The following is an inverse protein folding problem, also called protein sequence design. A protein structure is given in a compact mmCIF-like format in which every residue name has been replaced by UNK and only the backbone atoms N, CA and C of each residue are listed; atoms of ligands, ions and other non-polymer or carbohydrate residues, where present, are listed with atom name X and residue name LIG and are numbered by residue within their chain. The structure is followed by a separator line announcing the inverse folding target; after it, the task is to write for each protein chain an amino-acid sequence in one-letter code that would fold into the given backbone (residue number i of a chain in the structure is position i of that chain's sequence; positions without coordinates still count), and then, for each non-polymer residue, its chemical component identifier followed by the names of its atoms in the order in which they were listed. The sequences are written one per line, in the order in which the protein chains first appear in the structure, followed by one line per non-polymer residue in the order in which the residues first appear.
data_IF_100276003266
#
_entry.id   IF_100276003266
#
_cell.length_a   1.000
_cell.length_b   1.000
_cell.length_c   1.000
_cell.angle_alpha   90.00
_cell.angle_beta   90.00
_cell.angle_gamma   90.00
#
_symmetry.space_group_name_H-M   'P 1'
#
loop_
_entity.id
_entity.type
_entity.pdbx_description
1 polymer ?
#
# COMPACT_ATOMS: atom_id res chain seq x y z
N UNK A 1 6.09 22.87 -17.73
CA UNK A 1 7.65 22.21 -17.86
C UNK A 1 7.34 21.58 -16.76
N UNK A 2 7.08 20.50 -16.17
CA UNK A 2 7.73 19.76 -15.25
C UNK A 2 9.07 19.18 -15.42
N UNK A 3 9.80 20.02 -14.10
CA UNK A 3 11.22 20.14 -14.11
C UNK A 3 12.27 18.72 -14.27
N UNK A 4 13.03 18.67 -14.61
CA UNK A 4 13.88 17.64 -14.27
C UNK A 4 14.11 17.14 -13.32
N UNK A 5 14.12 18.41 -12.18
CA UNK A 5 14.33 18.17 -10.52
C UNK A 5 13.14 17.61 -10.08
N UNK A 6 11.82 17.15 -10.92
CA UNK A 6 11.10 16.89 -10.09
C UNK A 6 10.81 15.03 -10.05
N UNK A 7 11.23 15.09 -11.60
CA UNK A 7 11.55 13.26 -11.62
C UNK A 7 12.71 13.13 -11.45
N UNK A 8 13.82 13.60 -10.87
CA UNK A 8 14.92 13.27 -10.27
C UNK A 8 14.87 12.52 -8.36
N UNK A 9 13.66 13.46 -7.91
CA UNK A 9 13.17 13.51 -6.09
C UNK A 9 12.70 11.85 -6.39
N UNK A 10 11.46 11.89 -7.50
CA UNK A 10 10.75 10.99 -7.89
C UNK A 10 11.05 9.49 -7.59
N UNK A 11 12.48 9.06 -8.58
CA UNK A 11 12.85 7.99 -8.09
C UNK A 11 14.11 7.80 -7.24
N UNK A 12 14.15 8.70 -6.22
CA UNK A 12 15.01 8.51 -4.80
C UNK A 12 13.97 8.20 -3.53
N UNK A 13 13.07 7.13 -3.48
CA UNK A 13 12.76 6.75 -2.71
C UNK A 13 13.43 6.72 -1.14
N UNK A 14 15.02 6.33 -1.43
CA UNK A 14 15.62 6.29 -0.16
C UNK A 14 15.69 7.30 0.20
N UNK A 15 15.93 8.13 -0.47
CA UNK A 15 16.16 10.05 -0.10
C UNK A 15 14.55 10.81 0.74
N UNK A 16 14.12 9.97 -0.13
CA UNK A 16 12.67 10.72 0.21
C UNK A 16 12.00 10.42 1.41
N UNK A 17 12.43 9.46 2.09
CA UNK A 17 12.04 8.94 3.77
C UNK A 17 13.10 9.98 4.43
N UNK A 18 14.06 10.60 4.01
CA UNK A 18 14.92 11.28 4.82
C UNK A 18 14.64 13.24 4.51
N UNK A 19 14.31 13.47 3.08
CA UNK A 19 14.03 14.90 2.61
C UNK A 19 12.66 15.00 2.89
N UNK A 20 12.77 16.05 4.19
CA UNK A 20 10.95 16.23 3.82
C UNK A 20 10.35 16.89 3.28
N UNK A 21 9.13 15.91 3.13
CA UNK A 21 7.71 15.82 2.52
C UNK A 21 7.16 17.58 1.16
N UNK A 22 7.88 17.92 0.05
CA UNK A 22 7.13 18.48 -0.22
C UNK A 22 7.04 17.78 -1.58
N UNK A 23 6.44 16.58 -1.87
CA UNK A 23 5.45 15.93 -2.60
C UNK A 23 4.78 14.35 -1.94
N UNK A 24 4.14 14.59 -0.90
CA UNK A 24 3.61 13.50 -0.15
C UNK A 24 2.45 13.32 -0.48
N UNK A 25 1.62 14.56 -1.41
CA UNK A 25 0.76 14.46 -1.84
C UNK A 25 0.58 13.29 -3.43
N UNK A 26 1.22 13.60 -4.25
CA UNK A 26 1.90 12.97 -5.45
C UNK A 26 2.03 11.69 -5.27
N UNK A 27 2.64 11.13 -4.07
CA UNK A 27 3.56 9.83 -3.98
C UNK A 27 2.13 9.00 -3.47
N UNK A 28 1.68 9.36 -2.83
CA UNK A 28 0.11 9.07 -2.09
C UNK A 28 -0.89 9.05 -3.27
N UNK A 29 -1.10 9.81 -4.08
CA UNK A 29 -1.64 9.62 -5.48
C UNK A 29 -1.46 8.63 -6.33
N UNK A 30 -0.36 8.61 -6.73
CA UNK A 30 0.42 7.59 -7.40
C UNK A 30 -0.32 6.28 -6.82
N UNK A 31 0.65 5.70 -5.19
CA UNK A 31 0.36 4.63 -4.78
C UNK A 31 -0.80 4.27 -4.35
N UNK A 32 -1.77 5.21 -4.22
CA UNK A 32 -3.01 4.34 -3.93
C UNK A 32 -4.18 4.19 -5.30
N UNK A 33 -3.45 4.81 -6.32
CA UNK A 33 -4.26 4.51 -7.37
C UNK A 33 -3.52 2.69 -7.86
N UNK A 34 -1.94 2.58 -7.62
CA UNK A 34 -1.70 1.49 -8.11
C UNK A 34 -2.56 0.20 -7.16
N UNK A 35 -2.70 0.98 -5.49
CA UNK A 35 -3.39 -0.14 -4.82
C UNK A 35 -4.95 -0.74 -5.52
N UNK A 36 -5.77 0.53 -6.06
CA UNK A 36 -6.99 0.39 -6.45
C UNK A 36 -7.05 -0.57 -7.68
N UNK A 37 -5.61 -0.50 -8.72
CA UNK A 37 -5.70 -1.64 -10.03
C UNK A 37 -5.90 -2.75 -9.02
N UNK A 38 -4.73 -2.67 -8.44
CA UNK A 38 -4.33 -4.11 -7.89
C UNK A 38 -5.51 -4.87 -7.36
N UNK A 39 -6.77 -3.98 -6.86
CA UNK A 39 -7.73 -4.97 -6.07
C UNK A 39 -8.74 -5.44 -7.64
N UNK A 40 -8.37 -4.90 -9.28
CA UNK A 40 -9.50 -5.02 -10.04
C UNK A 40 -9.13 -6.80 -10.97
N UNK A 41 -10.38 -7.13 -11.19
CA UNK A 41 -9.56 -8.52 -11.64
C UNK A 41 -9.45 -8.49 -12.91
N UNK A 42 -9.26 -7.90 -14.34
CA UNK A 42 -8.71 -8.25 -15.22
C UNK A 42 -7.81 -7.48 -15.28
N UNK A 43 -6.57 -7.60 -16.43
CA UNK A 43 -5.70 -6.57 -17.10
C UNK A 43 -6.46 -5.20 -17.16
N UNK A 44 -6.79 -4.82 -18.08
CA UNK A 44 -7.85 -4.01 -18.99
C UNK A 44 -8.73 -3.34 -17.27
N UNK A 45 -9.37 -4.06 -16.34
CA UNK A 45 -9.78 -2.86 -15.67
C UNK A 45 -8.55 -2.23 -14.47
N UNK A 46 -7.25 -3.04 -14.31
CA UNK A 46 -6.42 -2.28 -13.99
C UNK A 46 -5.83 -1.38 -14.47
N UNK A 47 -5.64 -1.61 -15.98
CA UNK A 47 -5.17 -0.31 -17.02
C UNK A 47 -6.14 0.67 -16.89
N UNK A 48 -7.28 0.60 -17.07
CA UNK A 48 -8.36 1.85 -17.07
C UNK A 48 -8.12 2.66 -15.27
N UNK A 49 -8.03 1.94 -14.57
CA UNK A 49 -7.76 2.95 -13.54
C UNK A 49 -6.37 3.71 -13.76
N UNK A 50 -5.12 3.08 -14.27
CA UNK A 50 -4.01 3.49 -14.23
C UNK A 50 -4.69 4.75 -15.63
N UNK A 51 -5.02 4.63 -16.37
CA UNK A 51 -5.69 5.56 -17.86
C UNK A 51 -6.08 6.77 -16.76
N UNK A 52 -7.22 6.27 -16.12
CA UNK A 52 -8.24 7.55 -15.67
C UNK A 52 -7.41 8.47 -14.21
N UNK A 53 -6.49 7.93 -13.75
CA UNK A 53 -5.47 8.39 -12.92
C UNK A 53 -4.48 9.33 -13.68
N UNK A 54 -4.32 8.82 -15.20
CA UNK A 54 -3.24 9.68 -15.50
C UNK A 54 -2.04 8.91 -15.92
N UNK A 55 -1.94 7.90 -15.37
CA UNK A 55 -0.93 7.62 -14.71
C UNK A 55 -0.21 6.10 -15.92
N UNK A 56 -1.10 5.70 -17.05
CA UNK A 56 -0.83 4.75 -18.11
C UNK A 56 0.47 5.32 -18.76
N UNK A 57 0.74 6.00 -18.82
CA UNK A 57 2.24 6.18 -19.59
C UNK A 57 3.81 5.91 -18.95
N UNK A 58 3.65 6.46 -17.17
CA UNK A 58 4.10 6.26 -16.59
C UNK A 58 4.75 5.19 -16.11
N UNK A 59 3.52 4.08 -15.94
CA UNK A 59 3.50 2.81 -15.06
C UNK A 59 2.87 1.81 -16.04
N UNK A 60 3.80 0.43 -16.01
CA UNK A 60 3.46 -0.52 -16.80
C UNK A 60 3.31 -1.40 -16.18
N UNK A 61 1.74 -1.98 -16.16
CA UNK A 61 1.67 -3.73 -15.55
C UNK A 61 2.45 -4.70 -15.92
N UNK A 62 3.30 -5.13 -15.23
CA UNK A 62 3.59 -6.68 -15.75
C UNK A 62 2.81 -7.57 -15.72
N UNK A 63 2.32 -8.76 -16.53
CA UNK A 63 1.25 -9.52 -16.36
C UNK A 63 2.16 -10.87 -16.37
N UNK A 64 2.80 -11.29 -16.80
CA UNK A 64 3.95 -12.37 -16.45
C UNK A 64 4.41 -12.37 -15.09
N UNK A 65 4.80 -11.15 -14.09
CA UNK A 65 4.97 -10.92 -12.52
C UNK A 65 4.07 -10.55 -11.81
N UNK A 66 2.31 -10.54 -12.46
CA UNK A 66 1.47 -10.62 -11.11
C UNK A 66 0.59 -11.68 -10.86
N UNK A 67 -0.24 -11.67 -9.94
CA UNK A 67 -0.91 -12.42 -9.99
C UNK A 67 -2.58 -12.07 -9.60
N UNK A 68 -3.37 -13.00 -8.58
CA UNK A 68 -4.81 -12.10 -8.15
C UNK A 68 -4.24 -11.86 -7.06
N UNK A 69 -3.13 -11.83 -5.97
CA UNK A 69 -3.18 -11.46 -4.79
C UNK A 69 -1.93 -10.28 -4.82
N UNK A 70 -1.45 -9.75 -5.67
CA UNK A 70 -0.73 -8.84 -6.51
C UNK A 70 0.06 -8.43 -7.61
N UNK A 71 0.25 -7.37 -7.99
CA UNK A 71 0.20 -7.05 -9.45
C UNK A 71 1.73 -6.07 -9.59
N UNK A 72 2.48 -6.47 -10.23
CA UNK A 72 3.61 -5.89 -10.06
C UNK A 72 3.38 -4.84 -11.54
N UNK A 73 3.98 -3.74 -11.29
CA UNK A 73 3.70 -2.46 -12.14
C UNK A 73 5.61 -1.79 -12.54
N UNK A 74 5.86 -1.79 -13.71
CA UNK A 74 7.03 -0.92 -14.10
C UNK A 74 7.21 0.65 -14.08
N UNK A 75 7.85 1.12 -13.25
CA UNK A 75 7.61 2.47 -13.58
C UNK A 75 8.61 2.98 -14.43
N UNK A 76 8.49 3.41 -15.46
CA UNK A 76 9.23 3.71 -16.58
C UNK A 76 10.02 4.88 -16.29
N UNK A 77 9.99 5.58 -15.85
CA UNK A 77 10.74 6.99 -15.63
C UNK A 77 12.30 6.27 -14.93
N UNK A 78 11.52 5.67 -13.51
CA UNK A 78 12.43 5.88 -12.74
C UNK A 78 13.23 4.30 -12.52
N UNK A 79 13.07 3.51 -13.80
CA UNK A 79 13.24 2.19 -13.78
C UNK A 79 13.49 0.94 -12.28
N UNK A 80 11.55 1.26 -11.75
CA UNK A 80 11.96 0.54 -10.30
C UNK A 80 10.85 -0.21 -10.81
N UNK A 81 10.88 -1.68 -10.28
CA UNK A 81 9.65 -2.70 -9.69
C UNK A 81 8.94 -2.52 -8.52
N UNK A 82 7.79 -2.19 -8.85
CA UNK A 82 6.43 -1.95 -7.67
C UNK A 82 5.59 -3.02 -7.75
N UNK A 83 5.67 -3.80 -6.21
CA UNK A 83 4.84 -4.75 -6.02
C UNK A 83 4.23 -4.17 -5.10
N UNK A 84 2.54 -4.88 -5.54
CA UNK A 84 1.32 -4.03 -4.88
C UNK A 84 0.15 -5.20 -4.24
N UNK A 85 0.53 -5.03 -3.11
CA UNK A 85 -0.03 -6.41 -2.37
C UNK A 85 -1.64 -6.27 -2.27
N UNK A 86 -2.26 -6.89 -2.72
CA UNK A 86 -3.55 -6.86 -2.40
C UNK A 86 -4.13 -7.32 -1.08
N UNK A 87 -5.03 -6.40 -0.61
CA UNK A 87 -5.86 -6.64 0.74
C UNK A 87 -7.07 -7.56 0.38
N UNK A 88 -7.75 -7.81 1.31
CA UNK A 88 -9.09 -8.33 1.70
C UNK A 88 -10.17 -7.39 0.52
N UNK A 89 -11.11 -8.32 -0.29
CA UNK A 89 -11.69 -7.67 -0.97
C UNK A 89 -13.59 -8.09 -0.59
N UNK A 90 -13.88 -7.23 0.09
CA UNK A 90 -15.23 -7.70 0.18
C UNK A 90 -16.22 -8.24 -0.86
N UNK A 91 -15.69 -8.47 -2.07
CA UNK A 91 -16.34 -9.19 -3.14
C UNK A 91 -16.26 -10.35 -3.55
N UNK A 92 -15.23 -11.03 -2.34
CA UNK A 92 -14.55 -11.96 -3.37
C UNK A 92 -15.45 -12.87 -1.82
N UNK A 93 -16.31 -12.58 -0.91
CA UNK A 93 -17.48 -13.32 -0.15
C UNK A 93 -18.64 -12.97 0.02
N UNK A 94 -19.80 -12.78 -0.98
CA UNK A 94 -20.99 -13.19 -1.22
C UNK A 94 -21.45 -13.54 -0.25
N UNK A 95 -22.41 -13.17 0.32
CA UNK A 95 -23.35 -13.89 1.95
C UNK A 95 -22.34 -13.70 3.09
N UNK A 96 -21.14 -13.55 3.41
CA UNK A 96 -21.20 -13.39 4.89
C UNK A 96 -20.99 -12.19 5.44
N UNK A 97 -21.46 -12.31 6.64
CA UNK A 97 -21.55 -10.90 7.76
C UNK A 97 -20.63 -10.23 7.98
N UNK A 98 -20.52 -9.13 7.96
CA UNK A 98 -19.49 -7.73 8.19
C UNK A 98 -18.60 -8.58 9.73
N UNK A 99 -19.18 -8.68 10.57
CA UNK A 99 -18.21 -9.37 11.79
C UNK A 99 -17.43 -10.87 11.67
N UNK A 100 -17.80 -11.97 10.23
CA UNK A 100 -17.31 -12.88 10.21
C UNK A 100 -15.61 -12.29 9.23
N UNK A 101 -15.95 -11.15 8.49
CA UNK A 101 -14.85 -10.67 7.61
C UNK A 101 -13.76 -10.10 8.59
N UNK A 102 -14.27 -9.23 9.75
CA UNK A 102 -13.00 -8.63 10.49
C UNK A 102 -12.49 -9.78 11.57
N UNK A 103 -13.43 -10.62 12.08
CA UNK A 103 -12.42 -11.94 12.78
C UNK A 103 -11.67 -12.79 11.77
N UNK A 104 -12.23 -13.61 10.72
CA UNK A 104 -11.35 -13.91 9.65
C UNK A 104 -9.70 -13.15 9.27
N UNK A 105 -9.99 -11.73 9.48
CA UNK A 105 -9.07 -10.70 8.83
C UNK A 105 -8.09 -10.62 10.22
N UNK A 106 -8.57 -10.86 11.56
CA UNK A 106 -7.62 -10.64 12.56
C UNK A 106 -6.62 -12.06 13.21
N UNK A 107 -7.77 -12.83 12.53
CA UNK A 107 -7.01 -14.35 12.67
C UNK A 107 -6.06 -14.30 11.56
N UNK A 108 -6.30 -13.81 10.23
CA UNK A 108 -5.10 -14.15 9.51
C UNK A 108 -3.74 -13.18 9.62
N UNK A 109 -4.20 -12.13 10.27
CA UNK A 109 -2.89 -11.09 10.21
C UNK A 109 -1.83 -11.92 11.72
N UNK A 110 -2.68 -12.45 12.45
CA UNK A 110 -1.63 -13.30 13.87
C UNK A 110 -0.92 -14.43 13.29
N UNK A 111 -1.30 -14.78 12.04
CA UNK A 111 -1.07 -16.12 11.24
C UNK A 111 0.05 -15.69 9.66
N UNK A 112 -0.07 -14.44 9.48
CA UNK A 112 -0.08 -14.12 7.80
C UNK A 112 1.40 -14.82 7.46
N UNK A 113 2.61 -14.95 8.16
CA UNK A 113 3.23 -15.53 7.20
C UNK A 113 3.88 -17.19 7.11
N UNK A 114 2.98 -17.52 7.65
CA UNK A 114 2.08 -19.53 7.31
C UNK A 114 1.08 -19.71 6.38
N UNK A 115 0.80 -18.37 5.88
CA UNK A 115 0.21 -18.26 4.81
C UNK A 115 0.26 -18.56 3.44
N UNK A 116 -0.40 -19.39 2.45
CA UNK A 116 0.20 -19.10 1.08
C UNK A 116 0.12 -17.53 -0.08
N UNK A 117 -0.67 -17.07 0.55
CA UNK A 117 -0.92 -15.14 -0.24
C UNK A 117 0.20 -15.32 0.59
N UNK A 118 0.88 -15.00 1.75
CA UNK A 118 2.47 -14.61 2.47
C UNK A 118 3.59 -15.27 1.94
N UNK A 119 3.40 -16.26 1.60
CA UNK A 119 4.47 -17.15 0.76
C UNK A 119 4.82 -17.12 -0.87
N UNK A 120 3.67 -16.71 -1.44
CA UNK A 120 3.53 -16.22 -2.38
C UNK A 120 4.41 -14.67 -2.84
N UNK A 121 4.14 -14.16 -1.98
CA UNK A 121 4.10 -12.60 -2.09
C UNK A 121 6.03 -12.81 -1.62
N UNK A 122 6.22 -13.19 -0.85
CA UNK A 122 7.87 -13.52 -0.07
C UNK A 122 8.41 -14.11 -1.39
N UNK A 123 8.41 -14.56 -1.90
CA UNK A 123 8.94 -15.45 -3.12
C UNK A 123 9.10 -14.71 -4.74
N UNK A 124 7.65 -13.82 -4.85
CA UNK A 124 7.53 -12.82 -6.10
C UNK A 124 8.56 -11.82 -5.65
N UNK A 125 9.20 -11.42 -4.38
CA UNK A 125 9.83 -10.17 -3.49
C UNK A 125 11.15 -10.54 -4.20
N UNK A 126 11.33 -11.72 -3.66
CA UNK A 126 12.93 -12.66 -3.30
C UNK A 126 13.25 -12.39 -5.42
N UNK A 127 12.07 -13.06 -6.27
CA UNK A 127 12.77 -13.04 -7.55
C UNK A 127 12.69 -11.76 -8.02
N UNK A 128 11.93 -10.65 -7.64
CA UNK A 128 12.50 -9.44 -8.32
C UNK A 128 13.83 -9.04 -7.78
N UNK A 129 14.41 -9.28 -6.07
CA UNK A 129 15.66 -8.93 -5.57
C UNK A 129 16.84 -9.40 -6.65
N UNK A 130 16.71 -10.70 -6.91
CA UNK A 130 17.84 -11.81 -6.87
C UNK A 130 17.74 -11.04 -8.48
N UNK A 131 16.80 -10.61 -9.67
CA UNK A 131 16.79 -10.27 -10.79
C UNK A 131 17.10 -8.98 -11.25
N UNK A 132 16.48 -8.04 -10.30
CA UNK A 132 16.93 -6.49 -10.72
C UNK A 132 17.30 -6.24 -9.39
N UNK A 133 18.05 -6.26 -8.58
CA UNK A 133 18.56 -5.88 -7.35
C UNK A 133 17.51 -4.88 -6.25
N UNK A 134 17.83 -5.02 -5.18
CA UNK A 134 16.92 -4.38 -3.82
C UNK A 134 16.81 -3.05 -4.34
N UNK A 135 17.49 -2.41 -4.80
CA UNK A 135 17.26 -0.77 -4.69
C UNK A 135 16.46 -0.19 -6.09
N UNK A 136 16.31 -1.66 -6.86
CA UNK A 136 15.00 -1.51 -7.63
C UNK A 136 13.86 -2.06 -7.81
N UNK A 137 13.67 -2.43 -6.45
CA UNK A 137 11.90 -2.81 -5.44
C UNK A 137 11.39 -1.91 -4.58
N UNK A 138 10.38 -1.85 -5.19
CA UNK A 138 9.53 -1.00 -4.07
C UNK A 138 8.20 -1.74 -3.53
N UNK A 139 8.14 -1.69 -2.43
CA UNK A 139 6.71 -2.72 -2.23
C UNK A 139 5.39 -1.67 -1.71
N UNK A 140 4.68 -2.15 -2.30
CA UNK A 140 3.34 -0.88 -1.80
C UNK A 140 1.99 -2.33 -1.36
N UNK A 141 1.07 -1.44 -0.85
CA UNK A 141 -0.14 -2.31 -0.48
C UNK A 141 -1.19 -1.46 0.41
N UNK A 142 -2.47 -1.86 0.45
CA UNK A 142 -3.36 -1.49 1.24
C UNK A 142 -4.00 -2.39 2.26
N UNK A 143 -4.69 -2.25 3.36
CA UNK A 143 -5.08 -3.23 4.46
C UNK A 143 -4.14 -4.17 4.66
N UNK A 144 -4.39 -5.68 4.43
CA UNK A 144 -3.98 -6.99 3.98
C UNK A 144 -2.89 -6.58 3.59
N UNK A 145 -2.60 -6.40 2.34
CA UNK A 145 -1.70 -5.99 1.80
C UNK A 145 -0.86 -5.02 1.87
N UNK A 146 -0.99 -4.07 2.77
CA UNK A 146 -0.02 -3.15 3.58
C UNK A 146 0.81 -3.82 4.47
N UNK A 147 0.23 -4.70 5.63
CA UNK A 147 0.60 -5.70 6.34
C UNK A 147 1.69 -6.52 5.99
N UNK A 148 1.60 -6.99 4.29
CA UNK A 148 2.07 -7.97 3.65
C UNK A 148 3.58 -6.82 3.25
N UNK A 149 3.67 -6.08 2.71
CA UNK A 149 4.43 -5.10 2.07
C UNK A 149 5.26 -4.62 3.95
N UNK A 150 4.88 -4.23 4.57
CA UNK A 150 5.60 -4.20 5.73
C UNK A 150 6.50 -4.73 6.05
N UNK A 151 5.92 -6.19 6.51
CA UNK A 151 6.64 -7.28 6.57
C UNK A 151 7.73 -7.22 5.35
N UNK A 152 7.55 -7.81 4.42
CA UNK A 152 8.48 -8.03 3.59
C UNK A 152 9.40 -6.68 3.19
N UNK A 153 9.19 -5.56 3.88
CA UNK A 153 10.41 -4.51 3.89
C UNK A 153 11.00 -4.22 4.79
N UNK A 154 10.44 -4.86 5.75
CA UNK A 154 11.37 -5.12 7.21
C UNK A 154 12.08 -6.42 6.99
N UNK A 155 12.01 -7.50 6.24
CA UNK A 155 12.73 -8.47 5.85
C UNK A 155 13.99 -8.37 4.66
N UNK A 156 13.37 -7.53 4.03
CA UNK A 156 15.14 -7.10 2.95
C UNK A 156 15.33 -5.86 2.92
N UNK A 157 14.59 -5.22 3.57
CA UNK A 157 14.87 -3.51 3.94
C UNK A 157 14.82 -2.83 2.38
N UNK A 158 13.68 -2.89 1.79
CA UNK A 158 13.28 -2.63 1.32
C UNK A 158 12.25 -0.96 1.23
N UNK A 159 12.20 -0.30 0.68
CA UNK A 159 11.25 1.07 0.47
C UNK A 159 9.90 0.20 0.42
N UNK A 160 8.78 0.80 1.51
CA UNK A 160 7.32 0.47 1.09
C UNK A 160 6.78 1.77 0.93
N UNK A 161 5.39 1.86 0.96
CA UNK A 161 4.23 3.18 0.61
C UNK A 161 2.99 1.72 1.27
N UNK A 162 2.22 2.18 2.30
CA UNK A 162 1.54 1.60 3.06
C UNK A 162 0.46 2.40 2.80
N UNK A 163 -0.93 1.64 2.45
CA UNK A 163 -2.18 2.43 2.98
C UNK A 163 -3.39 1.80 4.12
N UNK A 164 -3.61 2.52 5.19
CA UNK A 164 -4.16 2.27 6.56
C UNK A 164 -3.77 0.26 6.49
N UNK A 165 -2.55 0.48 7.12
CA UNK A 165 -2.41 -0.83 7.36
C UNK A 165 -3.04 -1.87 7.79
N UNK A 166 -3.25 -2.92 7.72
CA UNK A 166 -4.11 -4.04 8.84
C UNK A 166 -3.00 -4.49 9.66
N UNK A 167 -3.36 -4.14 10.85
CA UNK A 167 -2.67 -4.94 12.20
C UNK A 167 -3.95 -5.43 13.05
N UNK A 168 -3.28 -6.51 13.51
CA UNK A 168 -3.88 -7.57 14.74
C UNK A 168 -3.47 -6.51 16.36
N UNK A 169 -4.42 -6.27 17.16
CA UNK A 169 -3.96 -6.32 18.61
C UNK A 169 -2.77 -7.18 18.70
N UNK A 170 -2.08 -8.29 18.61
CA UNK A 170 -1.57 -8.84 19.05
C UNK A 170 0.17 -9.18 18.19
N UNK A 171 -0.08 -7.56 16.85
CA UNK A 171 0.99 -7.17 16.83
C UNK A 171 2.10 -5.90 16.77
N UNK A 172 1.81 -6.35 17.91
CA UNK A 172 2.34 -5.22 18.93
C UNK A 172 4.19 -4.99 19.04
N UNK A 173 4.51 -6.16 19.04
CA UNK A 173 5.79 -7.13 18.75
C UNK A 173 6.22 -5.93 17.49
N UNK A 174 5.60 -6.57 16.46
CA UNK A 174 6.06 -6.49 15.12
C UNK A 174 5.59 -5.20 15.12
N UNK A 175 4.90 -4.36 15.01
CA UNK A 175 4.75 -2.85 14.97
C UNK A 175 5.93 -2.29 15.99
N UNK A 176 6.64 -2.56 16.76
CA UNK A 176 7.70 -2.29 17.41
C UNK A 176 9.28 -1.69 16.62
N UNK A 177 9.40 -3.38 15.45
CA UNK A 177 10.35 -3.06 14.53
C UNK A 177 10.54 -1.32 13.81
N UNK A 178 11.83 -1.16 13.74
CA UNK A 178 12.09 0.03 13.27
C UNK A 178 12.30 -0.35 12.07
N UNK A 179 11.59 0.18 11.13
CA UNK A 179 11.90 0.24 9.29
C UNK A 179 11.66 1.53 8.61
N UNK A 180 13.11 2.50 8.65
CA UNK A 180 13.19 4.02 8.35
C UNK A 180 12.53 4.21 6.67
N UNK A 181 12.64 2.67 6.29
CA UNK A 181 12.51 2.50 4.64
C UNK A 181 10.80 2.70 4.26
N UNK A 182 9.55 2.58 5.25
CA UNK A 182 8.13 2.53 4.87
C UNK A 182 7.83 3.90 5.65
N UNK A 183 6.70 4.25 4.62
CA UNK A 183 6.26 5.25 4.72
C UNK A 183 4.26 4.74 4.95
N UNK A 184 4.17 4.89 5.94
CA UNK A 184 2.26 4.80 6.11
C UNK A 184 1.50 6.30 6.09
N UNK A 185 0.89 5.94 5.28
CA UNK A 185 -0.42 6.77 5.33
C UNK A 185 -1.71 6.19 6.14
N UNK A 186 -2.18 7.01 6.93
CA UNK A 186 -3.32 6.65 7.56
C UNK A 186 -4.12 7.58 7.79
N UNK A 187 -5.33 7.23 7.87
CA UNK A 187 -6.55 7.66 8.23
C UNK A 187 -7.10 7.91 9.89
N UNK A 188 -6.31 7.34 10.76
CA UNK A 188 -6.37 7.70 12.13
C UNK A 188 -5.74 8.99 12.36
N UNK A 189 -6.11 9.65 13.14
CA UNK A 189 -6.21 11.05 14.06
C UNK A 189 -7.29 10.90 15.26
N UNK A 190 -5.65 11.58 15.78
CA UNK A 190 -5.94 11.57 17.16
C UNK A 190 -7.29 13.22 17.71
N UNK A 191 -6.78 13.87 16.78
CA UNK A 191 -7.48 15.48 16.64
C UNK A 191 -8.81 15.61 15.89
N UNK A 192 -8.93 14.50 14.85
CA UNK A 192 -10.63 14.26 14.70
C UNK A 192 -11.46 13.46 14.90
N UNK A 193 -10.81 12.28 15.85
CA UNK A 193 -11.17 11.70 16.74
C UNK A 193 -11.90 10.52 15.90
N UNK A 194 -10.86 10.69 14.33
CA UNK A 194 -10.94 9.26 13.04
C UNK A 194 -10.12 8.28 13.73
N UNK A 195 -10.88 6.62 13.57
CA UNK A 195 -10.55 5.53 14.20
C UNK A 195 -10.71 4.73 13.03
N UNK A 196 -9.86 4.36 12.43
CA UNK A 196 -9.32 3.12 11.81
C UNK A 196 -9.34 1.88 12.50
N UNK A 197 -10.30 0.90 12.67
CA UNK A 197 -9.86 -0.42 13.97
C UNK A 197 -9.00 -0.91 13.21
N UNK A 198 -8.51 -0.89 12.27
CA UNK A 198 -8.24 -2.23 11.47
C UNK A 198 -6.60 -1.59 11.36
N UNK A 199 -6.45 -0.73 11.43
CA UNK A 199 -4.96 -0.02 12.06
C UNK A 199 -4.74 0.43 12.86
N UNK A 200 -5.46 0.40 13.76
CA UNK A 200 -5.20 1.39 15.39
C UNK A 200 -3.64 0.59 16.22
N UNK A 201 -3.32 -0.35 16.06
CA UNK A 201 -2.33 -0.41 16.51
C UNK A 201 -1.08 -0.62 15.99
N UNK A 202 -1.55 -0.40 14.16
CA UNK A 202 0.05 0.17 13.55
C UNK A 202 0.01 1.82 13.66
N UNK A 203 -0.92 2.53 13.92
CA UNK A 203 -0.99 4.37 14.42
C UNK A 203 -0.04 4.11 15.29
N UNK A 204 -0.28 3.62 16.64
CA UNK A 204 0.11 3.80 17.58
C UNK A 204 1.76 3.70 18.18
N UNK A 205 1.95 2.74 16.96
CA UNK A 205 3.84 2.60 16.74
C UNK A 205 4.45 3.77 16.35
N UNK A 206 5.29 4.08 17.48
CA UNK A 206 6.51 5.59 17.39
C UNK A 206 7.22 5.39 16.79
N UNK A 207 7.58 4.20 15.90
CA UNK A 207 8.80 4.28 15.02
C UNK A 207 8.68 4.02 13.50
N UNK A 208 7.47 4.37 13.00
CA UNK A 208 7.14 4.12 12.11
C UNK A 208 6.93 5.91 11.09
N UNK A 209 6.86 5.97 10.09
CA UNK A 209 6.35 7.25 9.36
C UNK A 209 5.26 7.53 9.14
N UNK A 210 4.66 8.12 9.92
CA UNK A 210 2.84 8.27 9.41
C UNK A 210 2.63 8.88 8.97
N UNK A 211 1.83 9.35 7.63
CA UNK A 211 1.24 10.82 7.25
C UNK A 211 -0.23 10.69 7.46
N UNK A 212 -0.99 11.49 8.33
CA UNK A 212 -2.12 11.86 8.48
C UNK A 212 -3.10 12.23 7.38
N UNK A 213 -4.19 11.26 7.02
CA UNK A 213 -4.87 12.06 5.57
C UNK A 213 -6.39 11.65 6.85
N UNK A 214 -6.81 13.28 6.38
CA UNK A 214 -7.88 13.44 6.90
C UNK A 214 -8.86 12.77 5.78
N UNK A 215 -9.92 11.96 6.53
CA UNK A 215 -11.38 11.39 6.16
C UNK A 215 -11.76 11.99 5.54
N UNK A 216 -12.26 11.63 4.25
CA UNK A 216 -13.05 12.62 3.03
C UNK A 216 -14.53 11.21 3.32
N UNK A 217 -15.83 12.34 3.45
CA UNK A 217 -16.85 11.92 3.10
C UNK A 217 -16.58 10.33 1.95
N UNK A 218 -16.75 9.13 2.51
CA UNK A 218 -16.63 8.04 1.76
C UNK A 218 -18.38 7.33 1.52
N UNK A 219 -18.53 6.98 0.35
CA UNK A 219 -19.94 5.86 0.11
C UNK A 219 -19.84 4.80 1.22
N UNK A 220 -18.74 4.05 1.58
CA UNK A 220 -18.99 3.01 2.61
C UNK A 220 -19.40 3.78 3.73
N UNK A 221 -20.52 2.69 4.45
CA UNK A 221 -20.54 2.66 6.07
C UNK A 221 -20.22 1.67 6.59
N UNK A 222 -20.12 2.16 7.99
CA UNK A 222 -20.13 1.37 9.25
C UNK A 222 -18.30 1.09 9.32
N UNK A 223 -18.10 0.82 10.22
CA UNK A 223 -16.65 0.41 11.12
C UNK A 223 -15.64 0.49 9.76
N UNK A 224 -15.90 0.21 8.57
CA UNK A 224 -14.82 0.15 7.87
C UNK A 224 -14.66 1.63 7.03
N UNK A 225 -15.57 2.76 7.22
CA UNK A 225 -15.60 3.97 6.28
C UNK A 225 -14.33 4.41 6.76
N UNK A 226 -13.40 4.37 7.77
CA UNK A 226 -12.00 5.18 7.76
C UNK A 226 -11.06 4.01 7.06
N UNK A 227 -10.75 2.76 6.95
CA UNK A 227 -10.19 2.07 6.50
C UNK A 227 -9.99 2.02 4.91
N UNK A 228 -11.17 2.94 4.16
CA UNK A 228 -11.50 2.75 2.48
C UNK A 228 -10.22 3.55 2.24
N UNK A 229 -9.69 2.51 0.94
CA UNK A 229 -8.59 3.30 0.03
C UNK A 229 -9.40 4.50 -0.78
N UNK A 230 -10.94 5.43 -1.18
CA UNK A 230 -10.91 6.15 -1.55
C UNK A 230 -10.19 7.49 -0.54
N UNK A 231 -10.30 7.32 0.30
CA UNK A 231 -9.52 8.62 1.30
C UNK A 231 -8.19 9.35 0.27
N UNK A 232 -7.51 8.25 -0.30
CA UNK A 232 -5.84 8.68 -0.58
C UNK A 232 -6.26 8.85 -2.17
N UNK A 233 -7.15 8.55 -3.17
CA UNK A 233 -7.20 8.67 -4.57
C UNK A 233 -7.63 9.68 -4.93
N UNK A 234 -7.39 11.07 -4.12
CA UNK A 234 -7.76 12.36 -5.01
C UNK A 234 -6.71 12.88 -4.97
N UNK A 235 -5.93 13.91 -6.24
CA UNK A 235 -4.98 14.90 -6.00
C UNK A 235 -5.99 15.97 -6.14
N UNK A 236 -5.35 16.78 -4.70
CA UNK A 236 -5.56 18.06 -4.10
C UNK A 236 -4.89 19.55 -5.37
N UNK A 237 -4.13 18.58 -5.99
CA UNK A 237 -3.29 19.57 -7.33
C UNK A 237 -4.25 19.68 -8.52
N UNK A 238 -5.28 18.90 -8.76
CA UNK A 238 -5.89 19.12 -9.69
C UNK A 238 -7.05 19.87 -9.33
N UNK A 239 -7.14 20.87 -8.87
CA UNK A 239 -8.42 21.59 -8.87
C UNK A 239 -7.83 23.42 -9.65
#
# INVERSE_FOLDING_TARGET
MTSALHRIHKCELKDWARSGYQDSDSIKFIFANLSDATYKPSYKDKHAILKKAGLDKEYRILPDLSSRDYTVFFDIDCNKHIIVFRGTDDRDRVGRRYNDLYTDFLLSIGQLESTKYYKAADAITKKLIDRYGASNVVLSGHSLGGRTAGGLSLKYQLPAIIFNEGSSPFDIAYNRSQNPHTTHFTTNSIKSISIDPLSISSAVASNKKHIQVDPKASDKQGYLRHHSLDHFLQNKNKL
#
